data_IF_645891410751
#
_entry.id   IF_645891410751
#
_cell.length_a   1.000
_cell.length_b   1.000
_cell.length_c   1.000
_cell.angle_alpha   90.00
_cell.angle_beta   90.00
_cell.angle_gamma   90.00
#
_symmetry.space_group_name_H-M   'P 1'
#
loop_
_entity.id
_entity.type
_entity.pdbx_description
1 polymer ?
#
# COMPACT_ATOMS: atom_id res chain seq x y z
N UNK A 1 -12.19 6.66 -7.77
CA UNK A 1 -12.11 5.61 -7.55
C UNK A 1 -10.53 5.11 -8.98
N UNK A 2 -9.41 4.46 -8.81
CA UNK A 2 -8.62 4.09 -9.59
C UNK A 2 -8.37 2.63 -9.88
N UNK A 3 -8.21 2.20 -10.89
CA UNK A 3 -7.60 0.90 -11.15
C UNK A 3 -6.41 0.70 -11.36
N UNK A 4 -5.67 -0.50 -10.89
CA UNK A 4 -4.27 -1.12 -10.75
C UNK A 4 -4.05 -2.11 -11.41
N UNK A 5 -4.10 -2.50 -12.97
CA UNK A 5 -4.21 -3.83 -12.83
C UNK A 5 -5.95 -4.53 -12.76
N UNK A 6 -5.65 -5.79 -12.03
CA UNK A 6 -6.69 -6.13 -11.05
C UNK A 6 -7.48 -5.75 -9.85
N UNK A 7 -6.68 -4.49 -9.47
CA UNK A 7 -7.23 -3.81 -7.99
C UNK A 7 -7.90 -2.33 -8.41
N UNK A 8 -8.66 -2.28 -7.30
CA UNK A 8 -9.39 -1.52 -7.08
C UNK A 8 -8.93 -0.47 -5.68
N UNK A 9 -8.84 0.88 -5.80
CA UNK A 9 -8.40 2.00 -4.81
C UNK A 9 -8.98 3.14 -4.95
N UNK A 10 -9.87 3.32 -3.73
CA UNK A 10 -10.91 4.45 -3.30
C UNK A 10 -9.81 5.77 -3.42
N UNK A 11 -10.37 6.75 -3.50
CA UNK A 11 -9.14 8.08 -3.38
C UNK A 11 -9.88 8.98 -2.44
N UNK A 12 -11.02 8.68 -1.47
CA UNK A 12 -11.46 8.77 -0.37
C UNK A 12 -11.18 8.91 0.80
N UNK A 13 -10.87 7.12 0.71
CA UNK A 13 -10.29 6.70 2.02
C UNK A 13 -8.95 6.71 2.34
N UNK A 14 -8.62 6.61 3.28
CA UNK A 14 -7.09 6.06 3.77
C UNK A 14 -6.70 5.24 4.13
N UNK A 15 -5.45 4.83 4.50
CA UNK A 15 -4.92 3.40 3.86
C UNK A 15 -4.15 2.95 5.26
N UNK A 16 -4.35 1.56 5.43
CA UNK A 16 -3.04 0.99 6.94
C UNK A 16 -2.48 0.22 6.58
N UNK A 17 -0.86 0.33 5.59
CA UNK A 17 -0.62 -0.63 4.52
C UNK A 17 -1.21 -0.67 3.41
N UNK A 18 -0.98 -2.00 2.57
CA UNK A 18 -1.87 -2.16 1.50
C UNK A 18 -3.72 -3.24 2.01
N UNK A 19 -3.98 -3.40 3.12
CA UNK A 19 -4.55 -4.40 3.43
C UNK A 19 -6.03 -3.63 4.37
N UNK A 20 -5.80 -2.44 5.14
CA UNK A 20 -6.95 -1.61 5.46
C UNK A 20 -7.24 -0.73 4.77
N UNK A 21 -8.81 -0.43 4.52
CA UNK A 21 -8.82 0.92 4.79
C UNK A 21 -9.67 1.60 5.75
N UNK A 22 -9.61 2.94 5.84
CA UNK A 22 -10.16 3.84 6.81
C UNK A 22 -11.38 4.74 6.14
N UNK A 23 -12.45 4.67 6.89
CA UNK A 23 -13.28 5.84 6.41
C UNK A 23 -13.84 6.53 7.34
N UNK A 24 -13.46 8.39 7.37
CA UNK A 24 -13.46 8.64 8.49
C UNK A 24 -14.93 9.14 8.99
N UNK A 25 -16.07 8.62 10.07
CA UNK A 25 -17.01 9.11 10.04
C UNK A 25 -17.45 10.63 10.88
N UNK A 26 -16.36 10.84 11.45
CA UNK A 26 -16.17 12.10 12.76
C UNK A 26 -14.29 11.81 12.79
N UNK A 27 -14.15 13.35 13.41
CA UNK A 27 -12.74 13.41 14.23
C UNK A 27 -12.30 12.43 14.61
N UNK A 28 -12.96 11.42 15.68
CA UNK A 28 -12.48 10.46 15.68
C UNK A 28 -13.24 9.64 16.04
N UNK A 29 -14.27 9.14 15.10
CA UNK A 29 -14.88 7.66 14.64
C UNK A 29 -14.63 7.43 13.04
N UNK A 30 -13.89 6.16 13.15
CA UNK A 30 -13.85 5.82 11.75
C UNK A 30 -14.70 4.29 11.63
N UNK A 31 -15.12 4.05 10.44
CA UNK A 31 -15.05 2.68 9.79
C UNK A 31 -13.54 1.84 9.56
N UNK A 32 -13.64 0.92 9.92
CA UNK A 32 -12.48 0.00 9.26
C UNK A 32 -12.81 -1.14 8.24
N UNK A 33 -12.46 -1.26 7.49
CA UNK A 33 -12.58 -2.59 6.97
C UNK A 33 -11.59 -2.97 5.90
N UNK A 34 -11.18 -4.16 4.62
CA UNK A 34 -10.27 -4.52 3.95
C UNK A 34 -10.04 -4.44 2.87
N UNK A 35 -9.21 -3.88 2.46
CA UNK A 35 -8.95 -3.17 0.88
C UNK A 35 -9.44 -4.41 -0.15
N UNK A 36 -9.32 -3.79 -1.62
CA UNK A 36 -9.10 -5.04 -2.64
C UNK A 36 -8.17 -5.89 -2.67
N UNK A 37 -6.87 -5.23 -2.60
CA UNK A 37 -5.80 -5.84 -2.43
C UNK A 37 -6.01 -7.11 -1.75
N UNK A 38 -6.34 -6.49 -0.32
CA UNK A 38 -6.41 -7.80 0.52
C UNK A 38 -7.07 -8.67 0.45
N UNK A 39 -8.47 -8.45 -0.08
CA UNK A 39 -9.94 -9.75 -0.43
C UNK A 39 -9.01 -10.56 -1.78
N UNK A 40 -8.78 -9.70 -2.58
CA UNK A 40 -7.79 -10.42 -4.00
C UNK A 40 -6.65 -11.41 -3.41
N UNK A 41 -5.66 -11.19 -2.65
CA UNK A 41 -4.67 -11.32 -1.38
C UNK A 41 -5.12 -12.94 -0.65
N UNK A 42 -6.63 -12.86 -0.20
CA UNK A 42 -7.14 -14.02 0.53
C UNK A 42 -7.81 -14.80 -0.17
N UNK A 43 -8.42 -14.52 -1.44
CA UNK A 43 -9.32 -15.37 -2.25
C UNK A 43 -10.39 -15.33 -1.41
N UNK A 44 -10.84 -16.55 -1.67
CA UNK A 44 -12.13 -17.33 -1.09
C UNK A 44 -12.08 -16.73 0.62
N UNK A 45 -12.82 -15.90 0.90
CA UNK A 45 -12.69 -15.54 2.09
C UNK A 45 -14.19 -16.25 3.27
N UNK A 46 -13.77 -17.11 4.23
CA UNK A 46 -14.86 -18.25 4.75
C UNK A 46 -15.05 -17.68 6.51
N UNK A 47 -14.45 -16.51 6.68
CA UNK A 47 -14.90 -16.48 8.26
C UNK A 47 -13.81 -15.09 8.51
N UNK A 48 -14.32 -14.74 9.63
CA UNK A 48 -13.95 -12.75 10.22
C UNK A 48 -13.90 -13.61 11.37
N UNK A 49 -12.52 -12.85 12.41
CA UNK A 49 -12.80 -13.51 13.72
C UNK A 49 -12.66 -12.24 14.61
N UNK A 50 -13.84 -11.31 14.36
CA UNK A 50 -13.56 -10.01 14.90
C UNK A 50 -13.54 -9.46 16.58
N UNK A 51 -13.41 -8.76 16.69
CA UNK A 51 -12.81 -8.56 18.12
C UNK A 51 -14.10 -8.34 18.73
N UNK A 52 -14.03 -8.10 20.46
CA UNK A 52 -15.22 -7.55 21.15
C UNK A 52 -16.01 -6.30 20.90
N UNK A 53 -17.05 -5.83 21.28
CA UNK A 53 -17.65 -4.39 21.32
C UNK A 53 -16.77 -4.03 22.90
N UNK A 54 -16.60 -2.72 23.19
CA UNK A 54 -15.68 -2.02 24.24
C UNK A 54 -14.68 -2.56 24.41
N UNK A 55 -13.58 -3.44 23.27
CA UNK A 55 -12.33 -3.83 24.01
C UNK A 55 -11.73 -2.71 23.27
N UNK A 56 -10.36 -2.92 23.86
CA UNK A 56 -9.03 -1.37 23.45
C UNK A 56 -8.08 -2.16 22.94
N UNK A 57 -7.94 -1.27 21.48
CA UNK A 57 -6.43 -2.02 21.40
C UNK A 57 -5.32 -0.46 21.17
N UNK A 58 -4.07 -0.68 20.65
CA UNK A 58 -2.70 -0.07 20.61
C UNK A 58 -2.74 -0.34 19.11
N UNK A 59 -2.22 0.97 18.33
CA UNK A 59 -1.77 1.06 17.15
C UNK A 59 -0.75 0.44 16.64
N UNK A 60 -0.87 -0.76 15.60
CA UNK A 60 0.25 -1.98 15.62
C UNK A 60 0.09 -3.25 16.30
N UNK A 61 -1.00 -3.22 17.29
CA UNK A 61 -1.41 -4.66 17.68
C UNK A 61 -2.68 -5.38 16.66
N UNK A 62 -2.92 -6.88 17.40
CA UNK A 62 -3.78 -7.37 16.51
C UNK A 62 -5.34 -7.08 16.78
N UNK A 63 -5.84 -6.60 15.49
CA UNK A 63 -7.19 -6.28 15.48
C UNK A 63 -8.52 -7.41 15.42
N UNK A 64 -8.28 -8.08 13.99
CA UNK A 64 -8.65 -9.10 13.72
C UNK A 64 -8.26 -10.03 13.13
N UNK A 65 -8.97 -11.25 12.55
CA UNK A 65 -8.40 -12.15 11.81
C UNK A 65 -9.27 -12.55 10.51
N UNK A 66 -8.51 -12.69 9.77
CA UNK A 66 -9.40 -12.88 8.46
C UNK A 66 -9.45 -14.25 7.47
N UNK A 67 -10.28 -15.56 8.28
CA UNK A 67 -10.08 -16.33 7.15
C UNK A 67 -10.50 -16.59 6.02
N UNK A 68 -9.75 -17.59 5.19
CA UNK A 68 -9.88 -18.31 3.58
C UNK A 68 -10.14 -19.48 3.56
N UNK A 69 -10.40 -20.27 2.78
CA UNK A 69 -9.71 -21.69 2.72
C UNK A 69 -8.70 -22.07 2.27
N UNK A 70 -7.63 -21.17 2.55
CA UNK A 70 -6.38 -21.07 2.19
C UNK A 70 -5.42 -21.19 3.42
N UNK A 71 -5.81 -20.04 4.47
CA UNK A 71 -5.12 -19.29 5.21
C UNK A 71 -5.51 -18.47 6.41
N UNK A 72 -5.48 -18.14 7.31
CA UNK A 72 -5.81 -17.40 8.09
C UNK A 72 -4.91 -16.16 8.27
N UNK A 73 -5.10 -15.09 8.37
CA UNK A 73 -4.78 -13.48 7.78
C UNK A 73 -4.98 -12.12 9.12
N UNK A 74 -4.12 -12.41 10.06
CA UNK A 74 -4.35 -11.65 11.36
C UNK A 74 -3.80 -9.66 10.30
N UNK A 75 -5.20 -9.25 10.46
CA UNK A 75 -4.74 -7.42 10.43
C UNK A 75 -4.94 -6.54 11.97
N UNK A 76 -3.80 -5.92 11.46
CA UNK A 76 -3.33 -5.05 12.69
C UNK A 76 -4.50 -3.78 13.04
N UNK A 77 -4.91 -3.25 14.29
CA UNK A 77 -5.16 -2.02 14.17
C UNK A 77 -4.23 -0.61 13.91
N UNK A 78 -4.68 -0.52 12.81
CA UNK A 78 -4.24 0.91 12.08
C UNK A 78 -4.28 2.69 13.28
N UNK A 79 -4.63 2.54 14.24
CA UNK A 79 -4.84 3.35 15.30
C UNK A 79 -4.93 3.22 17.09
N UNK A 80 -4.54 3.41 17.98
CA UNK A 80 -5.08 3.34 19.02
C UNK A 80 -6.57 3.64 19.60
N UNK A 81 -7.21 2.31 19.89
CA UNK A 81 -9.29 2.54 19.40
C UNK A 81 -9.64 1.89 20.33
N UNK A 82 -11.20 2.11 20.56
CA UNK A 82 -12.11 1.40 20.81
C UNK A 82 -13.01 0.85 20.13
N UNK A 83 -13.29 -0.32 20.28
CA UNK A 83 -14.61 -1.06 19.09
C UNK A 83 -15.93 -0.46 20.01
N UNK A 84 -16.79 0.44 18.82
CA UNK A 84 -17.81 0.90 18.82
C UNK A 84 -18.76 -0.18 18.72
N UNK A 85 -18.67 -0.56 17.44
CA UNK A 85 -19.31 -1.48 17.09
C UNK A 85 -18.69 -2.40 15.78
N UNK A 86 -19.69 -4.00 15.56
CA UNK A 86 -19.19 -4.61 14.79
C UNK A 86 -20.35 -5.10 13.57
N UNK A 87 -20.07 -4.96 12.37
CA UNK A 87 -20.59 -5.14 11.16
C UNK A 87 -21.25 -6.22 11.32
N UNK A 88 -22.48 -6.95 11.42
CA UNK A 88 -22.87 -8.46 12.23
C UNK A 88 -23.33 -8.91 10.84
N UNK A 89 -23.73 -7.79 9.31
CA UNK A 89 -23.82 -8.68 8.40
C UNK A 89 -22.88 -9.90 7.49
N UNK A 90 -21.58 -8.98 7.40
CA UNK A 90 -20.25 -8.87 7.73
C UNK A 90 -19.80 -9.99 8.28
N UNK A 91 -20.02 -10.28 9.29
CA UNK A 91 -19.63 -11.48 10.32
C UNK A 91 -20.64 -12.84 9.75
N UNK A 92 -21.78 -11.94 9.31
CA UNK A 92 -22.56 -13.52 9.20
C UNK A 92 -22.53 -14.02 7.25
N UNK A 93 -22.17 -12.88 6.93
CA UNK A 93 -21.86 -13.75 5.23
C UNK A 93 -20.49 -12.56 4.78
N UNK A 94 -19.59 -13.73 5.49
CA UNK A 94 -17.96 -12.64 4.86
C UNK A 94 -17.28 -12.63 3.65
N UNK A 95 -17.97 -13.78 2.83
CA UNK A 95 -18.00 -13.91 1.34
C UNK A 95 -18.51 -12.29 1.02
N UNK A 96 -19.27 -11.62 1.16
CA UNK A 96 -19.34 -9.89 0.35
C UNK A 96 -18.30 -9.67 0.21
N UNK A 97 -17.08 -9.63 1.18
CA UNK A 97 -15.89 -8.67 0.96
C UNK A 97 -15.01 -9.14 -0.36
N UNK A 98 -15.36 -9.98 -0.78
CA UNK A 98 -14.77 -10.68 -2.43
C UNK A 98 -15.04 -9.93 -3.22
N UNK A 99 -16.15 -9.40 -3.16
CA UNK A 99 -17.53 -8.85 -4.48
C UNK A 99 -17.31 -7.22 -3.91
N UNK A 100 -17.35 -6.42 -2.47
CA UNK A 100 -17.80 -5.30 -2.27
C UNK A 100 -16.56 -4.62 -1.06
N UNK A 101 -15.42 -5.05 -1.38
CA UNK A 101 -14.98 -4.63 0.46
C UNK A 101 -15.07 -3.35 0.57
N UNK A 102 -15.31 -2.22 -0.48
CA UNK A 102 -15.07 -0.83 0.06
C UNK A 102 -16.70 -0.29 0.29
N UNK A 103 -17.71 -1.35 -0.16
CA UNK A 103 -18.96 -1.18 0.96
C UNK A 103 -18.85 -1.72 1.95
N UNK A 104 -18.44 -2.84 2.88
CA UNK A 104 -18.26 -2.98 3.86
C UNK A 104 -17.40 -3.46 4.78
N UNK A 105 -17.72 -2.25 6.20
CA UNK A 105 -16.77 -1.98 6.96
C UNK A 105 -16.90 -3.63 7.87
N UNK A 106 -15.76 -3.55 8.47
CA UNK A 106 -15.91 -5.16 9.79
C UNK A 106 -16.30 -4.32 10.90
N UNK A 107 -15.34 -3.18 11.18
CA UNK A 107 -15.61 -2.75 12.66
C UNK A 107 -15.79 -1.04 12.32
N UNK A 108 -16.26 -0.22 13.80
CA UNK A 108 -16.53 1.12 13.92
C UNK A 108 -15.88 1.23 15.23
N UNK A 109 -14.90 1.85 15.40
CA UNK A 109 -14.22 2.37 16.42
C UNK A 109 -13.69 3.69 16.92
N UNK A 110 -13.82 4.22 17.75
CA UNK A 110 -13.51 5.62 18.23
C UNK A 110 -12.05 5.36 18.88
N UNK A 111 -11.36 6.51 18.12
CA UNK A 111 -10.01 7.06 18.26
C UNK A 111 -9.23 7.13 19.58
N UNK A 112 -8.28 6.96 20.23
CA UNK A 112 -7.67 6.86 21.47
C UNK A 112 -6.57 8.02 21.27
N UNK A 113 -6.12 7.96 20.07
CA UNK A 113 -4.84 8.96 20.14
C UNK A 113 -4.90 9.49 18.65
N UNK A 114 -5.35 10.86 18.36
CA UNK A 114 -5.13 11.08 16.93
C UNK A 114 -4.36 11.36 15.89
N UNK A 115 -3.00 10.96 16.92
CA UNK A 115 -1.43 11.39 16.28
C UNK A 115 -1.16 10.11 15.18
N UNK A 116 -1.98 9.25 15.94
CA UNK A 116 -1.79 7.91 14.86
C UNK A 116 -2.04 7.79 13.56
N UNK A 117 -3.39 8.42 13.30
CA UNK A 117 -3.71 8.90 12.22
C UNK A 117 -2.43 9.62 10.76
N UNK A 118 -1.36 9.84 11.52
CA UNK A 118 -0.60 10.54 10.89
C UNK A 118 0.36 9.61 10.07
N UNK A 119 0.27 7.98 10.41
CA UNK A 119 0.72 7.15 10.21
C UNK A 119 0.08 6.40 8.59
N UNK A 120 -1.15 6.70 8.46
CA UNK A 120 -2.13 7.26 7.48
C UNK A 120 -1.78 7.26 6.17
N UNK A 121 -1.89 6.26 4.96
CA UNK A 121 -1.22 6.82 3.63
C UNK A 121 -2.54 6.98 3.01
N UNK A 122 -3.08 8.30 2.07
CA UNK A 122 -4.00 8.10 1.39
C UNK A 122 -3.82 7.04 -0.11
N UNK A 123 -5.23 7.74 -0.96
CA UNK A 123 -5.77 6.54 -1.68
C UNK A 123 -4.69 7.02 -2.60
N UNK A 124 -3.22 8.08 -3.24
CA UNK A 124 -2.82 8.09 -4.02
C UNK A 124 -1.48 7.65 -3.93
N UNK A 125 -0.99 7.59 -2.46
CA UNK A 125 0.16 6.99 -2.10
C UNK A 125 -0.29 5.14 -2.07
N UNK A 126 -1.29 4.93 -1.76
CA UNK A 126 -1.70 3.36 -1.76
C UNK A 126 -2.15 2.86 -3.18
N UNK A 127 -2.27 3.56 -4.35
CA UNK A 127 -1.82 3.64 -5.77
C UNK A 127 -0.64 3.30 -6.05
N UNK A 128 0.14 3.98 -5.57
CA UNK A 128 1.76 4.01 -5.99
C UNK A 128 2.07 2.59 -5.07
N UNK A 129 1.65 2.33 -4.32
CA UNK A 129 2.25 1.21 -3.65
C UNK A 129 2.19 -0.27 -4.51
N UNK A 130 0.75 -0.37 -4.72
CA UNK A 130 -0.03 -1.16 -5.58
C UNK A 130 0.99 -1.32 -6.70
N UNK A 131 1.06 -0.44 -7.29
CA UNK A 131 1.58 -0.34 -8.28
C UNK A 131 2.84 -1.22 -8.53
N UNK A 132 4.01 -0.46 -7.89
CA UNK A 132 5.05 -0.99 -7.36
C UNK A 132 5.18 -2.96 -6.98
N UNK A 133 4.21 -2.50 -5.97
CA UNK A 133 3.86 -4.43 -6.14
C UNK A 133 3.58 -5.27 -7.32
N UNK A 134 2.83 -4.97 -8.75
CA UNK A 134 2.65 -5.33 -9.31
C UNK A 134 3.27 -5.23 -10.70
N UNK A 135 4.03 -4.23 -10.67
CA UNK A 135 5.37 -4.04 -11.03
C UNK A 135 6.56 -4.99 -10.95
N UNK A 136 6.79 -5.32 -9.78
CA UNK A 136 7.48 -6.24 -9.12
C UNK A 136 7.39 -7.58 -9.58
N UNK A 137 6.01 -7.94 -9.45
CA UNK A 137 5.75 -9.32 -9.78
C UNK A 137 5.82 -9.49 -11.11
N UNK A 138 5.34 -8.55 -12.43
CA UNK A 138 5.67 -8.83 -13.88
C UNK A 138 7.25 -8.86 -13.51
N UNK A 139 8.05 -8.36 -13.40
CA UNK A 139 9.45 -8.37 -13.40
C UNK A 139 9.83 -9.86 -13.28
N UNK A 140 9.96 -10.20 -12.18
CA UNK A 140 9.93 -11.52 -11.59
C UNK A 140 8.84 -12.67 -12.34
N UNK A 141 8.52 -12.21 -13.42
CA UNK A 141 8.01 -13.46 -13.97
C UNK A 141 9.02 -13.31 -15.37
N UNK A 142 9.13 -12.93 -15.96
CA UNK A 142 10.39 -12.14 -17.57
C UNK A 142 11.26 -12.52 -17.10
N UNK A 143 12.06 -12.97 -16.06
CA UNK A 143 13.40 -13.17 -15.50
C UNK A 143 13.58 -15.08 -15.92
N UNK A 144 12.27 -15.37 -16.06
CA UNK A 144 12.45 -16.89 -16.74
C UNK A 144 12.16 -17.51 -17.92
N UNK A 145 12.08 -16.23 -18.87
CA UNK A 145 12.18 -16.65 -20.56
C UNK A 145 13.59 -16.24 -21.23
N UNK A 146 14.77 -15.82 -20.51
CA UNK A 146 15.74 -15.79 -21.11
C UNK A 146 16.70 -17.11 -20.79
N UNK A 147 16.65 -18.18 -21.00
CA UNK A 147 17.40 -18.95 -21.13
C UNK A 147 17.33 -19.98 -23.05
N UNK A 148 17.16 -19.23 -23.70
CA UNK A 148 17.09 -20.05 -25.18
C UNK A 148 17.32 -19.00 -26.29
N UNK A 149 19.03 -19.23 -26.30
CA UNK A 149 19.89 -18.93 -27.61
C UNK A 149 21.44 -18.84 -27.10
N UNK A 150 21.83 -19.81 -26.53
CA UNK A 150 23.15 -19.61 -26.94
C UNK A 150 23.30 -20.41 -28.37
N UNK A 151 23.52 -20.07 -29.13
CA UNK A 151 23.84 -19.92 -30.99
C UNK A 151 23.50 -18.94 -31.79
N UNK A 152 24.16 -17.84 -31.37
CA UNK A 152 24.67 -16.86 -32.18
C UNK A 152 25.60 -16.18 -32.10
N UNK A 153 26.99 -16.65 -33.16
CA UNK A 153 28.58 -16.24 -33.08
C UNK A 153 28.24 -14.41 -33.51
N UNK A 154 29.00 -13.78 -32.55
CA UNK A 154 29.98 -12.35 -32.35
C UNK A 154 30.94 -12.38 -33.01
N UNK A 155 30.92 -12.64 -34.06
CA UNK A 155 32.34 -11.72 -35.06
C UNK A 155 31.63 -10.92 -36.46
N UNK A 156 32.62 -9.97 -36.39
CA UNK A 156 32.49 -9.18 -37.55
C UNK A 156 31.35 -8.17 -37.95
N UNK A 157 31.66 -6.96 -38.03
CA UNK A 157 31.17 -5.66 -38.75
C UNK A 157 30.27 -5.19 -38.81
N UNK A 158 30.64 -3.94 -37.57
CA UNK A 158 29.73 -2.52 -37.47
C UNK A 158 31.13 -1.40 -38.62
N UNK A 159 30.88 -1.00 -40.11
CA UNK A 159 30.65 -0.40 -40.65
C UNK A 159 30.21 1.22 -40.00
N UNK A 160 30.40 2.15 -40.26
CA UNK A 160 29.78 3.56 -39.88
C UNK A 160 29.82 4.55 -40.74
N UNK A 161 29.03 4.66 -40.90
CA UNK A 161 28.62 6.06 -42.11
C UNK A 161 28.34 7.12 -41.43
N UNK A 162 28.31 7.95 -41.98
CA UNK A 162 29.21 9.25 -41.39
C UNK A 162 27.87 10.43 -41.83
N UNK A 163 27.40 11.20 -40.33
CA UNK A 163 27.01 12.18 -40.55
C UNK A 163 25.27 12.43 -39.72
N UNK A 164 25.85 13.17 -38.64
CA UNK A 164 24.65 14.15 -38.02
C UNK A 164 24.91 14.63 -37.04
N UNK A 165 25.97 15.91 -36.71
CA UNK A 165 26.03 16.48 -34.99
C UNK A 165 25.07 17.08 -34.69
N UNK A 166 24.67 16.44 -33.18
CA UNK A 166 24.07 17.50 -32.14
C UNK A 166 25.36 17.97 -31.48
N UNK A 167 25.36 19.00 -31.11
CA UNK A 167 26.34 19.76 -29.79
C UNK A 167 25.57 19.69 -28.67
N UNK A 168 26.37 19.03 -28.25
CA UNK A 168 25.76 18.85 -26.41
C UNK A 168 26.87 20.09 -25.84
N UNK A 169 25.83 20.84 -25.31
CA UNK A 169 26.48 22.21 -24.60
C UNK A 169 26.74 21.67 -23.03
N UNK A 170 28.43 21.66 -22.52
CA UNK A 170 28.69 20.85 -21.47
C UNK A 170 28.69 22.53 -20.29
N UNK A 171 27.92 22.20 -19.01
CA UNK A 171 28.00 22.79 -18.29
C UNK A 171 28.81 22.35 -17.24
N UNK A 172 30.57 22.07 -17.01
CA UNK A 172 31.08 21.98 -15.61
C UNK A 172 30.60 23.57 -14.93
N UNK A 173 30.37 23.18 -13.83
CA UNK A 173 30.92 23.72 -12.13
C UNK A 173 30.01 23.72 -11.12
N UNK A 174 30.29 23.17 -10.01
CA UNK A 174 31.16 22.83 -9.06
C UNK A 174 31.63 22.76 -8.01
N UNK A 175 31.63 21.16 -7.44
CA UNK A 175 31.47 21.00 -6.15
C UNK A 175 32.56 22.05 -5.35
N UNK A 176 32.12 22.99 -4.09
CA UNK A 176 32.71 23.05 -3.13
C UNK A 176 31.92 23.59 -2.04
N UNK A 177 32.17 22.60 -0.94
CA UNK A 177 32.51 23.07 0.29
C UNK A 177 32.82 23.69 0.61
N UNK A 178 32.18 24.54 1.72
CA UNK A 178 33.29 25.51 2.82
C UNK A 178 32.48 25.85 4.17
N UNK A 179 33.10 25.57 5.35
CA UNK A 179 32.82 25.78 6.50
C UNK A 179 33.70 26.87 6.92
N UNK A 180 32.65 27.73 7.61
CA UNK A 180 33.50 28.95 8.62
C UNK A 180 31.69 29.65 9.43
N UNK A 181 31.71 29.12 10.31
CA UNK A 181 32.31 29.87 11.71
C UNK A 181 31.88 31.38 11.65
N UNK A 182 31.09 32.52 12.30
CA UNK A 182 31.08 33.61 12.99
C UNK A 182 30.33 33.59 14.36
N UNK A 183 30.67 33.38 15.58
CA UNK A 183 30.21 33.75 16.67
C UNK A 183 29.55 35.69 16.30
N UNK A 184 28.91 36.15 17.07
CA UNK A 184 28.90 37.28 17.43
C UNK A 184 27.35 37.78 18.37
N UNK A 185 27.78 38.29 19.99
CA UNK A 185 26.93 38.20 20.82
C UNK A 185 26.52 39.11 20.33
N UNK A 186 25.54 40.18 21.21
CA UNK A 186 24.38 41.40 21.59
C UNK A 186 22.92 40.84 21.77
N UNK A 187 22.24 40.83 22.90
CA UNK A 187 22.46 41.73 24.40
C UNK A 187 21.62 40.92 25.42
#
# INVERSE_FOLDING_TARGET
MVKIGNYEVRQDFLYYDNYIWIDRISDNELFIGISDYAQQMLKDITSILPPANGQRFVAGSELLSVESISREFSLKSPVSCVIQEINQNVISSPDILNSRPFENWIVRVEVLDLGDMDSLIDGEDMADNILDEVGLENRGKDSSKEDFKDDFDYESEFSIDSGENYEFYEDEHSSKNKIEDEFEDQW
#
